data_IF_261231402184
#
_entry.id   IF_261231402184
#
_cell.length_a   1.000
_cell.length_b   1.000
_cell.length_c   1.000
_cell.angle_alpha   90.00
_cell.angle_beta   90.00
_cell.angle_gamma   90.00
#
_symmetry.space_group_name_H-M   'P 1'
#
loop_
_entity.id
_entity.type
_entity.pdbx_description
1 polymer ?
#
# COMPACT_ATOMS: atom_id res chain seq x y z
N UNK A 1 -3.11 1.69 7.81
CA UNK A 1 -3.29 0.80 6.98
C UNK A 1 -2.91 -1.02 6.93
N UNK A 2 -3.62 -1.87 6.30
CA UNK A 2 -3.44 -2.68 6.20
C UNK A 2 -2.96 -3.59 5.03
N UNK A 3 -1.46 -3.76 5.13
CA UNK A 3 -0.74 -4.45 4.11
C UNK A 3 -0.87 -5.77 3.66
N UNK A 4 -1.91 -6.49 3.44
CA UNK A 4 -1.65 -7.77 3.15
C UNK A 4 -3.02 -8.65 2.94
N UNK A 5 -3.40 -8.45 1.48
CA UNK A 5 -4.28 -9.57 0.86
C UNK A 5 -3.43 -10.01 -0.59
N UNK A 6 -3.42 -11.13 -0.91
CA UNK A 6 -2.79 -12.50 -2.20
C UNK A 6 -4.12 -11.93 -3.23
N UNK A 7 -3.36 -11.01 -4.05
CA UNK A 7 -3.91 -10.84 -5.34
C UNK A 7 -4.20 -11.96 -6.26
N UNK A 8 -5.11 -13.05 -6.50
CA UNK A 8 -5.10 -14.20 -6.83
C UNK A 8 -6.52 -14.19 -7.62
N UNK A 9 -7.61 -13.21 -7.41
CA UNK A 9 -9.30 -13.92 -7.74
C UNK A 9 -9.34 -12.49 -8.64
N UNK A 10 -8.62 -11.48 -8.75
CA UNK A 10 -9.35 -9.98 -9.55
C UNK A 10 -7.63 -9.79 -10.77
N UNK A 11 -8.13 -9.69 -12.11
CA UNK A 11 -7.03 -9.32 -12.90
C UNK A 11 -6.40 -7.75 -12.48
N UNK A 12 -6.67 -7.54 -11.55
CA UNK A 12 -6.40 -5.86 -11.04
C UNK A 12 -4.94 -6.14 -10.73
N UNK A 13 -4.35 -4.93 -11.59
CA UNK A 13 -2.96 -4.75 -12.15
C UNK A 13 -2.25 -4.56 -10.32
N UNK A 14 -1.41 -5.19 -9.11
CA UNK A 14 -0.91 -4.74 -8.06
C UNK A 14 0.02 -4.75 -8.20
N UNK A 15 1.04 -3.33 -7.94
CA UNK A 15 2.25 -3.43 -8.15
C UNK A 15 3.06 -3.88 -7.03
N UNK A 16 4.16 -4.45 -7.18
CA UNK A 16 4.90 -4.91 -5.85
C UNK A 16 5.53 -3.33 -5.09
N UNK A 17 5.58 -3.66 -3.77
CA UNK A 17 6.12 -2.13 -3.13
C UNK A 17 7.53 -3.18 -2.42
N UNK A 18 8.28 -1.95 -2.81
CA UNK A 18 10.11 -1.97 -2.43
C UNK A 18 10.21 -1.11 -1.44
N UNK A 19 11.31 -2.00 -0.10
CA UNK A 19 11.71 -1.11 0.75
C UNK A 19 12.89 -0.47 0.28
N UNK A 20 12.83 1.10 1.07
CA UNK A 20 13.40 2.32 0.19
C UNK A 20 13.51 3.16 -0.86
N UNK A 21 12.64 2.08 -1.78
CA UNK A 21 12.54 2.72 -3.23
C UNK A 21 10.73 3.33 -2.53
N UNK A 22 9.73 2.41 -1.96
CA UNK A 22 8.59 3.10 -2.16
C UNK A 22 7.87 3.34 -0.48
N UNK A 23 8.53 2.60 0.34
CA UNK A 23 8.50 3.41 1.95
C UNK A 23 9.84 3.29 2.59
N UNK A 24 9.95 3.37 3.41
CA UNK A 24 11.04 3.42 4.83
C UNK A 24 10.57 3.03 6.03
N UNK A 25 11.77 3.00 7.12
CA UNK A 25 10.86 2.77 8.44
C UNK A 25 10.38 1.55 9.03
N UNK A 26 9.97 0.91 8.17
CA UNK A 26 9.21 -0.18 8.43
C UNK A 26 9.86 -1.24 7.55
N UNK A 27 9.69 -2.51 7.66
CA UNK A 27 10.36 -4.00 7.02
C UNK A 27 8.88 -4.88 6.72
N UNK A 28 8.82 -5.56 5.92
CA UNK A 28 7.44 -6.66 5.70
C UNK A 28 8.29 -7.75 5.87
N UNK A 29 8.09 -8.72 6.78
CA UNK A 29 8.23 -10.27 6.09
C UNK A 29 8.19 -11.39 4.98
N UNK A 30 6.82 -10.34 4.38
CA UNK A 30 6.53 -10.63 2.76
C UNK A 30 7.06 -9.57 1.98
N UNK A 31 6.40 -10.17 1.29
CA UNK A 31 6.47 -9.55 -0.27
C UNK A 31 4.87 -8.60 -0.34
N UNK A 32 5.46 -7.38 -0.53
CA UNK A 32 3.78 -6.42 -0.22
C UNK A 32 3.49 -5.46 -1.63
N UNK A 33 2.40 -5.54 -1.92
CA UNK A 33 1.83 -5.56 -2.86
C UNK A 33 0.73 -3.86 -2.81
N UNK A 34 0.95 -2.84 -3.67
CA UNK A 34 -0.30 -1.88 -3.02
C UNK A 34 -1.52 -3.00 -3.74
N UNK A 35 -2.51 -2.32 -3.19
CA UNK A 35 -4.16 -2.78 -3.62
C UNK A 35 -4.49 -1.53 -3.85
N UNK A 36 -4.57 -0.63 -5.25
CA UNK A 36 -5.56 0.55 -5.54
C UNK A 36 -6.80 0.43 -5.05
N UNK A 37 -7.27 -0.74 -5.23
CA UNK A 37 -9.04 -1.35 -5.53
C UNK A 37 -9.69 -0.85 -3.79
N UNK A 38 -8.77 -1.31 -3.00
CA UNK A 38 -8.85 -1.66 -1.30
C UNK A 38 -8.99 -0.72 -0.63
N UNK A 39 -9.67 -0.03 -0.54
CA UNK A 39 -9.66 1.35 0.10
C UNK A 39 -11.11 1.29 1.33
N UNK A 40 -10.14 1.63 2.39
CA UNK A 40 -10.79 1.33 3.76
C UNK A 40 -10.53 2.83 4.35
N UNK A 41 -12.32 2.69 5.13
CA UNK A 41 -12.14 3.91 6.22
C UNK A 41 -11.76 3.59 7.63
N UNK A 42 -10.68 3.95 7.76
CA UNK A 42 -10.22 3.30 9.31
C UNK A 42 -10.63 4.43 10.63
N UNK A 43 -11.35 4.25 11.33
CA UNK A 43 -11.50 5.15 12.22
C UNK A 43 -9.77 5.50 13.12
N UNK A 44 -9.57 6.87 13.51
CA UNK A 44 -8.32 7.23 14.16
C UNK A 44 -7.53 6.07 15.63
N UNK A 45 -8.85 6.24 16.06
CA UNK A 45 -8.40 5.49 17.56
C UNK A 45 -8.91 3.76 17.13
N UNK A 46 -8.55 3.38 16.30
CA UNK A 46 -8.54 1.59 15.73
C UNK A 46 -7.22 2.06 15.09
N UNK A 47 -6.56 2.89 15.00
CA UNK A 47 -4.72 2.64 14.90
C UNK A 47 -4.12 2.03 15.86
N UNK A 48 -3.79 0.60 15.92
CA UNK A 48 -3.19 0.38 17.14
C UNK A 48 -1.24 0.73 16.95
N UNK A 49 -0.86 1.52 17.97
CA UNK A 49 0.81 1.71 18.26
C UNK A 49 1.44 0.76 18.04
N UNK A 50 2.45 0.96 16.94
CA UNK A 50 2.94 -0.04 16.55
C UNK A 50 4.51 0.43 15.52
N UNK A 51 4.61 -0.52 15.24
CA UNK A 51 5.79 0.09 13.77
C UNK A 51 5.57 0.80 13.25
N UNK A 52 6.21 2.29 12.67
CA UNK A 52 5.80 3.16 11.59
C UNK A 52 6.59 3.37 10.76
N UNK A 53 6.03 3.15 9.79
CA UNK A 53 7.10 3.11 8.32
C UNK A 53 6.70 4.82 7.19
N UNK A 54 6.59 4.84 6.77
CA UNK A 54 6.53 6.04 5.70
C UNK A 54 6.65 5.70 4.33
N UNK A 55 6.10 6.55 3.32
CA UNK A 55 5.84 6.39 2.41
C UNK A 55 6.54 7.40 1.32
N UNK A 56 8.00 6.61 0.77
CA UNK A 56 8.78 7.79 0.37
C UNK A 56 8.21 8.84 -0.72
N UNK A 57 9.26 9.68 -1.97
CA UNK A 57 8.19 10.30 -2.56
C UNK A 57 7.60 9.67 -3.71
N UNK A 58 8.67 8.60 -4.01
CA UNK A 58 8.12 7.44 -5.54
C UNK A 58 6.98 6.78 -4.79
N UNK A 59 6.79 6.43 -3.38
CA UNK A 59 5.68 5.64 -3.34
C UNK A 59 4.61 6.08 -3.15
N UNK A 60 4.80 7.87 -2.58
CA UNK A 60 3.64 8.48 -3.22
C UNK A 60 3.15 8.82 -4.73
N UNK A 61 3.89 8.85 -5.51
CA UNK A 61 3.87 8.78 -7.02
C UNK A 61 2.94 7.50 -7.35
N UNK A 62 3.26 6.60 -6.85
CA UNK A 62 2.84 5.12 -7.56
C UNK A 62 1.66 5.06 -6.52
N UNK A 63 1.17 5.77 -5.24
CA UNK A 63 -0.42 5.75 -5.21
C UNK A 63 -1.26 6.25 -5.68
N UNK A 64 -0.85 7.74 -6.35
CA UNK A 64 -1.76 8.29 -7.26
C UNK A 64 -1.75 8.21 -8.24
N UNK A 65 -0.59 7.43 -9.04
CA UNK A 65 -1.05 7.08 -10.10
C UNK A 65 -1.98 5.96 -10.33
N UNK A 66 -1.57 4.71 -9.38
CA UNK A 66 -2.57 3.82 -9.80
C UNK A 66 -3.55 3.92 -9.40
N UNK A 67 -4.31 4.79 -8.40
CA UNK A 67 -5.65 5.27 -8.51
C UNK A 67 -6.22 6.07 -8.96
N UNK A 68 -5.66 6.79 -9.47
CA UNK A 68 -6.06 7.81 -10.79
C UNK A 68 -6.67 6.69 -12.29
N UNK A 69 -5.91 5.89 -12.21
CA UNK A 69 -6.36 4.77 -13.10
C UNK A 69 -7.22 4.12 -13.02
N UNK A 70 -7.57 3.87 -11.72
CA UNK A 70 -9.35 2.87 -11.59
C UNK A 70 -10.45 4.67 -11.62
N UNK A 71 -9.94 5.81 -11.52
CA UNK A 71 -11.12 6.60 -11.59
C UNK A 71 -11.32 6.72 -12.89
N UNK A 72 -10.49 6.07 -14.17
CA UNK A 72 -11.21 6.71 -15.83
C UNK A 72 -11.97 5.21 -16.19
#
# INVERSE_FOLDING_TARGET
MCLGHGSQTENHRTPKLEEDMHYTGISFSSSTYLLPWSIHTIPPGAILPGEQGQLTQEGKKLVVREFAKMMK
#
